data_IF_563894727053
#
_entry.id   IF_563894727053
#
_cell.length_a   1.000
_cell.length_b   1.000
_cell.length_c   1.000
_cell.angle_alpha   90.00
_cell.angle_beta   90.00
_cell.angle_gamma   90.00
#
_symmetry.space_group_name_H-M   'P 1'
#
loop_
_entity.id
_entity.type
_entity.pdbx_description
1 polymer ?
#
# COMPACT_ATOMS: atom_id res chain seq x y z
N UNK A 1 72.06 -6.24 11.58
CA UNK A 1 71.08 -5.78 9.69
C UNK A 1 69.66 -5.64 10.03
N UNK A 2 68.88 -4.75 9.80
CA UNK A 2 67.72 -4.57 9.34
C UNK A 2 66.42 -5.26 10.00
N UNK A 3 65.58 -4.37 10.23
CA UNK A 3 64.52 -4.59 11.22
C UNK A 3 63.04 -4.75 9.66
N UNK A 4 62.15 -5.57 10.35
CA UNK A 4 60.59 -5.31 9.74
C UNK A 4 59.97 -5.73 8.40
N UNK A 5 59.02 -6.79 8.11
CA UNK A 5 57.90 -6.44 7.78
C UNK A 5 57.01 -7.89 7.33
N UNK A 6 56.16 -7.99 7.06
CA UNK A 6 55.57 -8.76 6.28
C UNK A 6 54.49 -9.96 6.90
N UNK A 7 53.16 -9.56 7.30
CA UNK A 7 51.92 -10.82 7.10
C UNK A 7 52.09 -11.01 5.96
N UNK A 8 52.24 -12.75 6.35
CA UNK A 8 51.87 -14.02 5.23
C UNK A 8 50.86 -15.32 6.22
N UNK A 9 49.41 -15.17 6.32
CA UNK A 9 48.52 -15.39 4.90
C UNK A 9 48.10 -16.84 5.15
N UNK A 10 47.35 -16.98 5.87
CA UNK A 10 46.25 -17.76 6.31
C UNK A 10 45.04 -17.52 5.57
N UNK A 11 44.75 -17.64 4.54
CA UNK A 11 43.63 -17.43 3.62
C UNK A 11 42.95 -18.63 4.30
N UNK A 12 41.16 -18.03 5.20
CA UNK A 12 40.67 -19.58 5.58
C UNK A 12 39.50 -19.09 5.20
N UNK A 13 38.98 -19.94 4.43
CA UNK A 13 37.74 -20.22 3.42
C UNK A 13 36.55 -20.16 4.63
N UNK A 14 35.62 -19.44 4.66
CA UNK A 14 34.60 -18.91 5.53
C UNK A 14 33.33 -19.73 4.58
N UNK A 15 33.43 -20.97 5.19
CA UNK A 15 32.34 -21.96 4.60
C UNK A 15 30.87 -21.95 5.28
N UNK A 16 29.99 -20.70 5.24
CA UNK A 16 28.71 -20.79 4.71
C UNK A 16 27.75 -19.56 4.25
N UNK A 17 27.08 -19.38 3.82
CA UNK A 17 27.09 -18.55 2.71
C UNK A 17 25.15 -18.61 2.85
N UNK A 18 24.39 -17.73 3.38
CA UNK A 18 22.23 -17.96 3.24
C UNK A 18 22.67 -16.46 2.56
N UNK A 19 21.86 -17.44 0.98
CA UNK A 19 21.49 -16.75 -0.13
C UNK A 19 20.30 -15.69 0.06
N UNK A 20 20.45 -14.78 0.56
CA UNK A 20 19.11 -13.50 0.18
C UNK A 20 18.71 -13.27 -1.25
N UNK A 21 17.77 -13.71 -1.41
CA UNK A 21 17.05 -13.50 -3.10
C UNK A 21 16.76 -12.23 -2.91
N UNK A 22 17.19 -11.23 -3.78
CA UNK A 22 16.97 -9.76 -3.92
C UNK A 22 15.89 -10.03 -5.30
N UNK A 23 14.75 -9.78 -5.38
CA UNK A 23 13.79 -9.77 -6.77
C UNK A 23 13.92 -8.55 -6.75
N UNK A 24 14.11 -8.33 -8.39
CA UNK A 24 14.21 -6.66 -9.19
C UNK A 24 13.31 -6.50 -9.90
N UNK A 25 12.40 -5.71 -9.98
CA UNK A 25 11.14 -5.14 -11.44
C UNK A 25 11.30 -4.29 -11.56
N UNK A 26 11.22 -4.49 -13.12
CA UNK A 26 11.82 -3.33 -13.64
C UNK A 26 10.22 -2.96 -14.73
N UNK A 27 8.90 -2.05 -14.91
CA UNK A 27 7.92 -2.20 -15.82
C UNK A 27 6.71 -2.46 -14.64
N UNK A 28 7.23 -3.38 -14.14
CA UNK A 28 5.98 -3.97 -13.27
C UNK A 28 6.29 -6.17 -13.99
N UNK A 29 7.43 -5.64 -14.42
CA UNK A 29 7.53 -7.31 -14.95
C UNK A 29 9.34 -7.60 -13.66
N UNK A 30 8.96 -9.11 -13.56
CA UNK A 30 10.46 -9.48 -12.58
C UNK A 30 11.55 -9.55 -13.59
N UNK A 31 12.89 -8.86 -13.35
CA UNK A 31 13.49 -8.57 -14.90
C UNK A 31 14.75 -9.26 -14.26
N UNK A 32 15.03 -9.39 -12.75
CA UNK A 32 16.74 -10.11 -12.41
C UNK A 32 16.45 -10.81 -10.85
N UNK A 33 17.28 -11.56 -10.79
CA UNK A 33 16.88 -12.43 -9.31
C UNK A 33 18.62 -12.10 -8.84
N UNK A 34 18.88 -11.33 -7.69
CA UNK A 34 20.47 -11.24 -7.40
C UNK A 34 20.49 -12.51 -6.06
N UNK A 35 21.63 -12.75 -5.74
CA UNK A 35 21.74 -13.48 -4.50
C UNK A 35 22.66 -12.86 -3.68
N UNK A 36 22.27 -12.26 -2.30
CA UNK A 36 23.08 -11.87 -1.39
C UNK A 36 23.53 -12.98 -0.49
N UNK A 37 24.65 -13.40 -0.75
CA UNK A 37 25.22 -14.62 0.06
C UNK A 37 25.73 -13.81 1.53
N UNK A 38 25.07 -14.74 3.08
CA UNK A 38 25.03 -13.84 4.01
C UNK A 38 26.04 -14.72 4.73
N UNK A 39 27.43 -14.66 5.16
CA UNK A 39 28.28 -15.36 6.04
C UNK A 39 27.88 -15.23 7.24
N UNK A 40 28.02 -16.15 8.06
CA UNK A 40 28.26 -16.36 9.88
C UNK A 40 28.76 -15.20 10.23
N UNK A 41 29.03 -14.74 11.68
CA UNK A 41 29.84 -14.09 12.02
C UNK A 41 30.82 -14.99 12.76
N UNK A 42 32.31 -14.46 12.95
CA UNK A 42 33.34 -15.25 13.90
C UNK A 42 33.00 -15.94 14.94
N UNK A 43 31.83 -15.54 15.64
CA UNK A 43 31.02 -16.48 16.89
C UNK A 43 30.15 -17.52 16.72
N UNK A 44 30.14 -18.05 14.99
CA UNK A 44 28.91 -18.98 14.18
C UNK A 44 27.45 -18.77 14.47
N UNK A 45 27.20 -17.34 14.75
CA UNK A 45 25.70 -16.75 15.16
C UNK A 45 25.12 -16.77 13.72
N UNK A 46 24.21 -17.19 13.07
CA UNK A 46 23.53 -17.31 11.57
C UNK A 46 22.41 -15.68 12.14
N UNK A 47 22.88 -15.09 10.65
CA UNK A 47 22.34 -13.48 10.72
C UNK A 47 21.12 -14.17 10.48
N UNK A 48 19.70 -13.63 10.75
CA UNK A 48 18.64 -13.81 10.64
C UNK A 48 17.37 -12.67 9.92
N UNK A 49 18.17 -12.44 8.64
CA UNK A 49 16.53 -11.78 8.10
C UNK A 49 15.29 -12.01 7.58
N UNK A 50 14.32 -11.47 8.30
CA UNK A 50 12.86 -11.31 8.17
C UNK A 50 12.47 -10.83 7.30
N UNK A 51 12.03 -10.86 6.27
CA UNK A 51 11.45 -9.97 5.22
C UNK A 51 10.14 -9.81 5.48
N UNK A 52 9.47 -8.42 5.79
CA UNK A 52 8.25 -8.61 6.54
C UNK A 52 7.26 -8.14 5.23
N UNK A 53 6.34 -9.33 5.10
CA UNK A 53 5.48 -9.49 3.86
C UNK A 53 4.47 -7.70 4.21
N UNK A 54 4.67 -6.65 2.93
CA UNK A 54 4.06 -5.93 2.57
C UNK A 54 2.49 -5.62 3.24
N UNK A 55 2.35 -4.74 4.07
CA UNK A 55 1.21 -4.79 4.47
C UNK A 55 0.08 -4.03 3.23
N UNK A 56 -0.52 -4.83 2.85
CA UNK A 56 -1.01 -4.47 1.46
C UNK A 56 -2.33 -3.59 1.80
N UNK A 57 -2.80 -2.70 1.71
CA UNK A 57 -3.90 -2.19 1.39
C UNK A 57 -5.18 -2.75 1.34
N UNK A 58 -6.19 -3.16 2.08
CA UNK A 58 -7.43 -3.20 1.99
C UNK A 58 -8.12 -2.62 1.04
N UNK A 59 -9.13 -3.79 -0.20
CA UNK A 59 -10.09 -3.14 -1.45
C UNK A 59 -10.85 -2.22 -0.64
N UNK A 60 -11.22 -1.27 -0.94
CA UNK A 60 -12.21 0.00 0.17
C UNK A 60 -13.45 -0.74 -0.11
N UNK A 61 -13.95 -0.69 -1.17
CA UNK A 61 -14.86 -1.28 -1.31
C UNK A 61 -15.61 -3.18 -1.30
N UNK A 62 -16.70 -3.51 -0.43
CA UNK A 62 -16.95 -4.82 -0.01
C UNK A 62 -17.08 -6.03 -0.96
N UNK A 63 -17.18 -5.24 -2.38
CA UNK A 63 -17.54 -6.29 -3.88
C UNK A 63 -16.82 -5.10 -4.37
N UNK A 64 -16.73 -6.21 -5.69
CA UNK A 64 -16.06 -5.72 -6.73
C UNK A 64 -16.45 -4.77 -7.36
N UNK A 65 -15.67 -3.67 -8.15
CA UNK A 65 -15.76 -2.54 -8.90
C UNK A 65 -16.78 -3.21 -9.99
N UNK A 66 -17.71 -2.54 -10.36
CA UNK A 66 -18.84 -3.20 -11.74
C UNK A 66 -17.64 -3.11 -12.96
N UNK A 67 -16.70 -2.64 -13.32
CA UNK A 67 -15.95 -2.16 -14.02
C UNK A 67 -14.19 -2.34 -13.94
N UNK A 68 -13.59 -2.66 -14.66
CA UNK A 68 -11.81 -2.58 -14.06
C UNK A 68 -11.49 -0.99 -14.11
N UNK A 69 -10.97 -1.11 -12.85
CA UNK A 69 -10.66 0.47 -12.61
C UNK A 69 -9.04 0.69 -13.19
N UNK A 70 -8.54 -0.44 -13.98
CA UNK A 70 -6.83 0.11 -14.92
C UNK A 70 -7.08 0.12 -16.16
N UNK A 71 -8.53 0.15 -16.43
CA UNK A 71 -8.45 1.00 -17.95
C UNK A 71 -9.13 2.07 -18.06
N UNK A 72 -9.22 2.51 -19.46
CA UNK A 72 -10.25 4.03 -19.76
C UNK A 72 -9.78 5.02 -19.02
N UNK A 73 -10.75 5.88 -18.89
CA UNK A 73 -10.83 7.39 -17.92
C UNK A 73 -10.67 7.19 -16.56
N UNK A 74 -11.19 5.74 -16.09
CA UNK A 74 -10.86 5.16 -14.69
C UNK A 74 -10.08 5.39 -14.18
N UNK A 75 -8.93 4.60 -14.97
CA UNK A 75 -7.75 4.46 -14.68
C UNK A 75 -6.71 5.90 -14.72
N UNK A 76 -5.67 5.71 -13.31
CA UNK A 76 -4.64 6.45 -12.77
C UNK A 76 -4.08 6.66 -13.92
N UNK A 77 -3.54 8.26 -13.78
CA UNK A 77 -2.84 8.62 -15.28
C UNK A 77 -4.00 8.87 -16.91
N UNK A 78 -5.09 8.37 -16.40
CA UNK A 78 -6.01 8.23 -17.52
C UNK A 78 -6.00 10.28 -18.11
N UNK A 79 -6.21 9.87 -19.54
CA UNK A 79 -6.47 11.45 -19.94
C UNK A 79 -7.75 12.07 -19.79
N UNK A 80 -7.98 13.14 -18.97
CA UNK A 80 -8.54 13.91 -18.93
C UNK A 80 -8.94 15.69 -19.81
N UNK A 81 -9.95 16.14 -19.82
CA UNK A 81 -10.19 18.01 -20.41
C UNK A 81 -9.25 17.71 -21.95
N UNK A 82 -9.31 16.79 -22.57
CA UNK A 82 -8.57 16.31 -24.09
C UNK A 82 -7.57 16.36 -23.81
N UNK A 83 -6.78 15.89 -22.60
CA UNK A 83 -5.09 15.35 -22.53
C UNK A 83 -4.42 16.83 -21.64
N UNK A 84 -5.33 17.61 -21.39
CA UNK A 84 -4.53 18.98 -20.46
C UNK A 84 -4.57 18.75 -19.42
N UNK A 85 -4.95 17.39 -18.34
CA UNK A 85 -4.59 17.02 -17.45
C UNK A 85 -4.69 15.46 -16.89
N UNK A 86 -4.12 14.79 -16.19
CA UNK A 86 -4.19 13.53 -15.80
C UNK A 86 -5.29 13.36 -14.64
N UNK A 87 -5.62 12.01 -14.63
CA UNK A 87 -6.32 11.40 -13.78
C UNK A 87 -5.71 11.14 -12.25
N UNK A 88 -5.59 11.72 -11.31
CA UNK A 88 -4.93 11.61 -10.13
C UNK A 88 -5.68 10.70 -8.90
N UNK A 89 -6.30 9.78 -9.65
CA UNK A 89 -6.96 8.64 -9.14
C UNK A 89 -7.23 7.21 -9.84
N UNK A 90 -8.14 6.61 -8.96
CA UNK A 90 -8.63 5.37 -9.84
C UNK A 90 -10.17 5.50 -9.11
N UNK A 91 -10.85 5.19 -10.51
CA UNK A 91 -12.48 5.09 -10.20
C UNK A 91 -12.71 3.47 -9.86
N UNK A 92 -13.25 3.82 -8.87
CA UNK A 92 -13.88 2.34 -8.49
C UNK A 92 -15.65 2.70 -8.82
N UNK A 93 -16.29 2.10 -9.62
CA UNK A 93 -17.58 2.07 -9.66
C UNK A 93 -18.69 1.09 -9.27
N UNK A 94 -19.51 1.31 -8.00
CA UNK A 94 -20.41 0.55 -7.79
C UNK A 94 -21.34 0.98 -7.53
N UNK A 95 -22.44 0.25 -7.01
CA UNK A 95 -24.25 0.42 -7.53
C UNK A 95 -24.04 1.59 -6.49
N UNK A 96 -25.46 2.42 -6.25
CA UNK A 96 -25.77 3.39 -5.33
C UNK A 96 -25.99 2.96 -4.09
N UNK A 97 -25.15 3.44 -2.66
CA UNK A 97 -25.45 2.93 -1.65
C UNK A 97 -24.44 1.80 -0.90
N UNK A 98 -23.19 1.50 -2.01
CA UNK A 98 -22.48 0.88 -1.64
C UNK A 98 -21.41 1.45 -0.10
N UNK A 99 -21.19 0.74 0.18
CA UNK A 99 -20.78 1.09 1.51
C UNK A 99 -18.70 1.25 1.66
N UNK A 100 -18.16 1.95 1.76
CA UNK A 100 -16.71 2.30 1.76
C UNK A 100 -16.09 1.94 3.17
N UNK A 101 -14.89 1.02 2.60
CA UNK A 101 -14.38 1.01 3.62
C UNK A 101 -12.81 1.66 3.94
N UNK A 102 -12.21 1.77 5.21
CA UNK A 102 -10.83 2.46 5.12
C UNK A 102 -9.75 1.17 4.66
N UNK A 103 -9.22 1.52 4.14
CA UNK A 103 -8.33 0.29 3.00
C UNK A 103 -7.11 0.25 4.52
N UNK A 104 -7.06 1.06 5.70
CA UNK A 104 -5.77 0.96 6.61
C UNK A 104 -6.06 1.51 7.69
N UNK A 105 -5.45 1.25 8.78
CA UNK A 105 -5.81 2.01 9.94
C UNK A 105 -5.33 3.33 9.76
N UNK A 106 -5.86 4.47 10.27
CA UNK A 106 -5.48 6.20 9.47
C UNK A 106 -6.37 6.89 11.26
N UNK A 107 -5.93 8.75 10.43
CA UNK A 107 -6.66 9.30 11.03
C UNK A 107 -7.28 9.96 10.20
N UNK A 108 -8.69 10.29 9.78
CA UNK A 108 -9.27 11.10 9.08
C UNK A 108 -8.63 13.17 9.23
N UNK A 109 -8.39 13.02 7.82
CA UNK A 109 -8.22 14.80 8.01
C UNK A 109 -8.92 15.48 7.94
N UNK A 110 -10.59 15.03 7.20
CA UNK A 110 -11.09 15.89 6.47
C UNK A 110 -12.20 15.32 5.82
N UNK A 111 -13.52 16.41 6.08
CA UNK A 111 -14.73 15.58 5.34
C UNK A 111 -15.30 16.99 4.61
N UNK A 112 -16.00 16.40 3.56
CA UNK A 112 -16.95 17.97 2.64
C UNK A 112 -17.41 17.63 1.49
N UNK A 113 -17.94 18.57 1.15
CA UNK A 113 -18.46 18.41 -0.36
C UNK A 113 -17.80 18.18 -1.57
N UNK A 114 -17.97 17.86 -2.59
CA UNK A 114 -16.79 17.02 -3.82
C UNK A 114 -17.81 17.19 -4.93
N UNK A 115 -16.74 16.97 -6.18
CA UNK A 115 -17.29 17.25 -7.38
C UNK A 115 -19.03 16.52 -7.68
N UNK A 116 -19.76 17.28 -8.57
CA UNK A 116 -20.99 17.18 -9.14
C UNK A 116 -22.15 16.78 -7.69
N UNK A 117 -22.02 17.28 -6.48
CA UNK A 117 -22.77 17.21 -5.58
C UNK A 117 -22.69 16.18 -4.64
N UNK A 118 -21.36 14.96 -5.15
CA UNK A 118 -20.95 14.41 -3.70
C UNK A 118 -20.03 14.66 -2.44
N UNK A 119 -19.81 13.79 -1.52
CA UNK A 119 -18.90 14.48 -0.80
C UNK A 119 -17.30 13.44 -0.74
N UNK A 120 -16.70 13.92 -0.05
CA UNK A 120 -15.39 12.93 0.18
C UNK A 120 -14.92 13.04 2.08
N UNK A 121 -13.94 12.04 2.15
CA UNK A 121 -13.35 11.33 3.24
C UNK A 121 -11.71 11.47 2.68
N UNK A 122 -10.88 12.24 3.60
CA UNK A 122 -9.46 12.00 3.91
C UNK A 122 -9.02 11.55 4.65
N UNK A 123 -8.06 10.46 4.38
CA UNK A 123 -7.46 9.61 5.72
C UNK A 123 -6.02 9.49 5.43
N UNK A 124 -5.24 10.02 6.57
CA UNK A 124 -3.77 9.79 6.99
C UNK A 124 -3.41 8.87 7.49
N UNK A 125 -3.32 7.65 6.58
CA UNK A 125 -2.59 6.07 6.83
C UNK A 125 -0.88 6.33 7.16
N UNK A 126 -0.39 5.70 7.86
CA UNK A 126 1.30 5.67 8.37
C UNK A 126 1.98 6.06 6.95
N UNK A 127 1.23 5.29 6.00
CA UNK A 127 2.55 5.69 4.72
C UNK A 127 1.95 6.20 3.60
N UNK A 128 0.53 6.69 3.71
CA UNK A 128 -0.03 7.51 2.31
C UNK A 128 -1.51 8.42 3.27
N UNK A 129 -1.52 9.19 2.24
CA UNK A 129 -2.99 9.86 2.48
C UNK A 129 -3.67 9.41 1.32
N UNK A 130 -5.11 9.04 1.71
CA UNK A 130 -5.89 8.58 0.83
C UNK A 130 -7.10 9.22 0.63
N UNK A 131 -7.75 9.62 -0.20
CA UNK A 131 -8.92 10.26 -0.54
C UNK A 131 -9.92 9.51 -1.12
N UNK A 132 -10.91 9.29 -0.32
CA UNK A 132 -12.61 8.55 -0.93
C UNK A 132 -13.74 9.68 -0.79
N UNK A 133 -13.67 9.62 -2.54
CA UNK A 133 -14.08 10.68 -3.38
C UNK A 133 -15.43 10.63 -3.92
N UNK A 134 -16.21 11.13 -4.25
CA UNK A 134 -17.85 10.72 -5.09
C UNK A 134 -18.74 9.57 -4.08
N UNK A 135 -18.50 9.64 -2.75
CA UNK A 135 -19.43 9.57 -1.90
C UNK A 135 -20.88 10.23 -1.55
N UNK A 136 -21.68 9.39 -1.46
CA UNK A 136 -23.06 10.04 -1.36
C UNK A 136 -23.62 10.80 -0.48
N UNK A 137 -23.58 12.09 -0.64
CA UNK A 137 -23.83 13.53 -0.02
C UNK A 137 -24.62 13.19 1.39
N UNK A 138 -24.15 13.74 2.47
CA UNK A 138 -24.64 13.38 3.57
C UNK A 138 -24.73 11.65 4.18
N UNK A 139 -23.94 10.82 3.35
CA UNK A 139 -23.67 9.38 4.09
C UNK A 139 -22.19 8.97 4.95
N UNK A 140 -21.40 10.41 4.92
CA UNK A 140 -20.34 10.08 5.03
C UNK A 140 -20.87 10.20 7.02
N UNK A 141 -20.09 8.96 7.83
CA UNK A 141 -20.23 8.97 9.56
C UNK A 141 -19.14 9.20 9.92
N UNK A 142 -17.62 9.48 9.61
CA UNK A 142 -16.62 10.14 10.43
C UNK A 142 -16.51 11.18 10.48
N UNK A 143 -15.79 12.04 11.48
CA UNK A 143 -15.18 13.63 10.93
C UNK A 143 -13.77 13.39 11.18
N UNK A 144 -13.39 15.00 10.99
CA UNK A 144 -11.69 15.23 11.49
C UNK A 144 -11.08 14.50 12.73
N UNK A 145 -10.51 14.73 12.73
CA UNK A 145 -9.29 13.84 13.74
C UNK A 145 -10.17 12.47 14.32
N UNK A 146 -11.43 11.57 14.15
CA UNK A 146 -11.41 10.41 14.05
C UNK A 146 -10.48 9.28 14.29
N UNK A 147 -10.24 8.61 14.42
CA UNK A 147 -9.32 7.22 14.32
C UNK A 147 -9.95 6.88 13.84
N UNK A 148 -9.47 5.96 12.33
CA UNK A 148 -11.00 4.68 12.05
C UNK A 148 -9.67 3.44 12.21
N UNK A 149 -9.62 2.16 12.22
CA UNK A 149 -9.02 0.97 11.95
C UNK A 149 -9.67 0.39 10.20
N UNK A 150 -8.14 -0.47 9.92
CA UNK A 150 -8.37 -0.90 8.76
C UNK A 150 -9.91 -2.13 9.12
N UNK A 151 -10.53 -1.83 7.83
CA UNK A 151 -12.13 -2.25 7.08
C UNK A 151 -13.05 -1.39 8.34
N UNK A 152 -12.78 -0.35 8.84
CA UNK A 152 -14.06 0.48 9.80
C UNK A 152 -15.03 1.44 8.44
N UNK A 153 -16.38 1.15 8.47
CA UNK A 153 -16.98 1.65 7.30
C UNK A 153 -17.02 3.21 7.31
N UNK A 154 -16.84 3.94 6.40
CA UNK A 154 -16.64 5.22 6.49
C UNK A 154 -18.10 5.99 6.18
N UNK A 155 -18.70 5.53 5.27
CA UNK A 155 -20.26 5.60 4.71
C UNK A 155 -20.71 4.60 5.17
N UNK A 156 -21.30 3.86 6.44
CA UNK A 156 -21.93 2.66 6.58
C UNK A 156 -23.52 2.96 6.53
N UNK A 157 -24.25 2.35 5.38
CA UNK A 157 -25.53 2.56 4.86
C UNK A 157 -26.51 1.74 5.66
N UNK A 158 -27.45 2.30 6.32
CA UNK A 158 -28.34 1.95 7.81
C UNK A 158 -28.85 0.59 7.11
N UNK A 159 -28.84 0.29 6.20
CA UNK A 159 -29.95 -0.67 5.91
C UNK A 159 -29.25 -2.15 6.07
N UNK A 160 -27.79 -2.22 6.66
CA UNK A 160 -26.89 -3.18 6.84
C UNK A 160 -26.75 -3.52 7.92
N UNK A 161 -26.83 -2.59 8.84
CA UNK A 161 -26.77 -2.69 10.36
C UNK A 161 -27.55 -3.64 11.42
N UNK A 162 -28.55 -4.17 10.80
CA UNK A 162 -29.82 -4.98 10.89
C UNK A 162 -29.31 -6.77 10.98
N UNK A 163 -27.96 -7.05 10.50
CA UNK A 163 -27.75 -8.45 9.51
C UNK A 163 -27.14 -9.36 10.87
N UNK A 164 -26.87 -9.14 11.76
CA UNK A 164 -26.05 -9.79 12.65
C UNK A 164 -26.19 -9.12 14.04
N UNK A 165 -27.19 -9.59 14.32
CA UNK A 165 -27.71 -9.25 16.13
C UNK A 165 -28.21 -10.69 16.64
#
# INVERSE_FOLDING_TARGET
MTVNDGTRGRTHDSLVGVDITVLVYEDGKEVKKDVITASADRNGIPYVYKARKPKNYLYPLPINATADYKSDMRSFGSNRSSGKRKHAGADLYAPTGTTVRAMESGVVLSTGSFYAGTDFVTIKHQNHIIRYGELAPGSIKVKAEDEVARSDLINPNSFLDNADK
#
